data_IF_082319176921
#
_entry.id   IF_082319176921
#
_cell.length_a   1.000
_cell.length_b   1.000
_cell.length_c   1.000
_cell.angle_alpha   90.00
_cell.angle_beta   90.00
_cell.angle_gamma   90.00
#
_symmetry.space_group_name_H-M   'P 1'
#
loop_
_entity.id
_entity.type
_entity.pdbx_description
1 polymer ?
#
# COMPACT_ATOMS: atom_id res chain seq x y z
N UNK A 1 38.79 60.48 -23.30
CA UNK A 1 39.30 60.07 -24.35
C UNK A 1 38.36 58.71 -24.25
N UNK A 2 38.30 58.39 -25.96
CA UNK A 2 38.89 57.45 -26.97
C UNK A 2 38.51 56.00 -26.27
N UNK A 3 37.79 55.24 -26.91
CA UNK A 3 37.25 54.51 -28.13
C UNK A 3 36.58 53.19 -28.15
N UNK A 4 35.58 52.78 -29.12
CA UNK A 4 35.38 53.18 -30.58
C UNK A 4 33.22 52.53 -30.72
N UNK A 5 32.43 53.26 -31.41
CA UNK A 5 32.42 53.64 -33.09
C UNK A 5 32.84 52.46 -34.43
N UNK A 6 32.07 52.47 -34.75
CA UNK A 6 29.96 52.87 -35.28
C UNK A 6 29.92 51.41 -36.31
N UNK A 7 28.43 51.74 -36.56
CA UNK A 7 27.91 51.22 -38.20
C UNK A 7 27.52 49.55 -38.04
N UNK A 8 26.40 48.98 -39.07
CA UNK A 8 25.88 49.43 -39.87
C UNK A 8 24.53 48.55 -40.54
N UNK A 9 23.32 48.85 -41.13
CA UNK A 9 22.34 48.02 -41.61
C UNK A 9 21.61 46.73 -40.95
N UNK A 10 20.31 46.78 -41.28
CA UNK A 10 19.64 46.75 -42.61
C UNK A 10 18.23 46.66 -41.65
N UNK A 11 17.22 47.79 -42.36
CA UNK A 11 16.18 47.99 -43.89
C UNK A 11 15.39 47.23 -43.88
N UNK A 12 14.29 48.13 -44.54
CA UNK A 12 13.26 47.25 -45.17
C UNK A 12 11.84 46.79 -44.21
N UNK A 13 10.90 47.95 -44.38
CA UNK A 13 9.69 47.61 -44.02
C UNK A 13 9.09 46.63 -44.93
N UNK A 14 7.93 45.78 -44.02
CA UNK A 14 6.45 45.35 -44.73
C UNK A 14 5.59 45.52 -44.43
N UNK A 15 4.21 45.86 -44.92
CA UNK A 15 2.89 46.02 -44.01
C UNK A 15 1.65 45.08 -45.16
N UNK A 16 1.24 44.23 -44.34
CA UNK A 16 -0.05 43.37 -44.98
C UNK A 16 0.57 42.29 -44.78
N UNK A 17 -0.35 40.76 -45.38
CA UNK A 17 -2.19 41.13 -45.48
C UNK A 17 -1.96 40.32 -43.96
N UNK A 18 -3.35 40.47 -43.72
CA UNK A 18 -4.57 39.60 -42.88
C UNK A 18 -5.38 38.68 -43.80
N UNK A 19 -4.95 37.47 -43.59
CA UNK A 19 -5.65 36.11 -44.16
C UNK A 19 -5.81 35.31 -42.68
N UNK A 20 -7.31 34.87 -42.64
CA UNK A 20 -7.49 33.84 -41.65
C UNK A 20 -8.13 32.80 -42.05
N UNK A 21 -7.09 31.96 -42.52
CA UNK A 21 -7.71 30.00 -42.83
C UNK A 21 -7.70 29.10 -42.01
N UNK A 22 -9.03 28.64 -41.47
CA UNK A 22 -9.24 27.81 -41.18
C UNK A 22 -9.44 27.34 -39.67
N UNK A 23 -10.97 27.17 -39.53
CA UNK A 23 -11.33 26.60 -37.91
C UNK A 23 -10.95 25.24 -37.78
N UNK A 24 -9.34 24.99 -36.98
CA UNK A 24 -9.12 23.49 -37.30
C UNK A 24 -9.52 23.03 -35.67
N UNK A 25 -10.85 22.13 -35.66
CA UNK A 25 -11.20 21.70 -34.44
C UNK A 25 -10.27 20.63 -34.13
N UNK A 26 -10.15 20.35 -32.81
CA UNK A 26 -9.43 19.15 -32.60
C UNK A 26 -9.69 17.65 -32.92
N UNK A 27 -8.57 17.15 -33.55
CA UNK A 27 -8.75 15.70 -33.76
C UNK A 27 -10.17 14.73 -32.71
N UNK A 28 -10.84 14.24 -33.34
CA UNK A 28 -12.37 13.55 -32.50
C UNK A 28 -11.53 11.94 -32.48
N UNK A 29 -10.65 11.50 -31.73
CA UNK A 29 -10.02 10.57 -30.98
C UNK A 29 -11.34 9.59 -31.09
N UNK A 30 -11.41 8.30 -32.25
CA UNK A 30 -12.24 7.27 -32.38
C UNK A 30 -12.39 6.71 -31.59
N UNK A 31 -13.28 6.60 -29.99
CA UNK A 31 -13.46 6.02 -28.95
C UNK A 31 -12.86 4.24 -29.64
N UNK A 32 -11.98 3.73 -28.56
CA UNK A 32 -12.42 2.11 -28.93
C UNK A 32 -13.66 1.85 -28.18
N UNK A 33 -14.29 0.79 -28.09
CA UNK A 33 -15.73 0.29 -27.85
C UNK A 33 -15.54 -0.21 -26.19
N UNK A 34 -16.01 0.12 -25.48
CA UNK A 34 -15.73 0.09 -24.20
C UNK A 34 -16.85 -0.87 -23.53
N UNK A 35 -15.82 -1.83 -23.51
CA UNK A 35 -16.18 -3.48 -22.97
C UNK A 35 -16.80 -3.53 -21.63
N UNK A 36 -18.26 -3.29 -21.82
CA UNK A 36 -19.42 -3.36 -20.13
C UNK A 36 -19.00 -4.27 -19.51
N UNK A 37 -18.23 -4.49 -19.07
CA UNK A 37 -17.96 -5.79 -18.30
C UNK A 37 -18.92 -5.84 -16.85
N UNK A 38 -20.29 -5.94 -17.30
CA UNK A 38 -21.61 -5.70 -16.47
C UNK A 38 -21.71 -7.50 -15.67
N UNK A 39 -20.66 -7.70 -14.99
CA UNK A 39 -20.47 -8.79 -13.62
C UNK A 39 -20.09 -7.92 -12.30
N UNK A 40 -20.92 -8.34 -11.27
CA UNK A 40 -20.86 -7.57 -10.42
C UNK A 40 -19.21 -7.46 -9.93
N UNK A 41 -18.62 -6.19 -9.80
CA UNK A 41 -17.14 -5.63 -9.20
C UNK A 41 -17.08 -6.49 -8.27
N UNK A 42 -16.38 -7.01 -8.28
CA UNK A 42 -15.42 -8.02 -6.76
C UNK A 42 -14.28 -6.96 -6.82
N UNK A 43 -14.71 -5.91 -5.76
CA UNK A 43 -13.54 -4.55 -4.85
C UNK A 43 -12.65 -5.25 -4.66
N UNK A 44 -11.27 -4.89 -6.02
CA UNK A 44 -9.84 -5.73 -5.14
C UNK A 44 -9.81 -5.48 -4.02
N UNK A 45 -10.22 -4.46 -3.30
CA UNK A 45 -9.85 -4.31 -2.32
C UNK A 45 -9.81 -5.48 -1.04
N UNK A 46 -10.92 -6.06 -0.69
CA UNK A 46 -10.83 -7.00 0.47
C UNK A 46 -10.68 -8.74 0.11
N UNK A 47 -9.59 -8.73 0.47
CA UNK A 47 -9.33 -10.35 0.68
C UNK A 47 -8.74 -10.89 2.01
N UNK A 48 -8.47 -12.08 1.80
CA UNK A 48 -7.81 -12.57 3.40
C UNK A 48 -7.32 -14.40 2.85
N UNK A 49 -6.19 -14.26 2.37
CA UNK A 49 -5.82 -15.46 1.73
C UNK A 49 -4.17 -15.64 2.17
N UNK A 50 -3.44 -16.98 1.50
CA UNK A 50 -2.04 -17.22 1.57
C UNK A 50 -1.29 -16.51 0.66
N UNK A 51 -0.17 -16.01 0.46
CA UNK A 51 0.34 -15.20 -0.06
C UNK A 51 1.48 -15.98 -0.31
N UNK A 52 2.11 -15.99 -1.37
CA UNK A 52 3.95 -17.15 -1.67
C UNK A 52 4.64 -15.91 -1.74
N UNK A 53 5.72 -16.10 -0.60
CA UNK A 53 6.43 -15.56 -0.31
C UNK A 53 8.35 -16.07 -0.92
N UNK A 54 8.21 -16.80 -1.81
CA UNK A 54 9.13 -18.02 -2.19
C UNK A 54 9.76 -18.97 -1.07
N UNK A 55 10.24 -19.74 -2.15
CA UNK A 55 10.98 -21.25 -1.34
C UNK A 55 9.73 -22.16 -0.43
N UNK A 56 8.96 -22.26 -1.58
CA UNK A 56 8.01 -23.05 -0.87
C UNK A 56 6.69 -22.45 0.10
N UNK A 57 7.72 -21.12 0.70
CA UNK A 57 6.82 -20.70 2.08
C UNK A 57 5.52 -19.83 1.08
N UNK A 58 4.32 -20.12 2.15
CA UNK A 58 3.16 -18.98 2.06
C UNK A 58 2.95 -18.62 3.52
N UNK A 59 2.12 -16.97 3.62
CA UNK A 59 2.21 -16.28 4.35
C UNK A 59 1.11 -15.80 4.62
N UNK A 60 -0.38 -15.62 5.21
CA UNK A 60 -1.38 -15.35 5.61
C UNK A 60 -1.39 -13.75 5.71
N UNK A 61 -2.28 -13.25 4.68
CA UNK A 61 -2.38 -11.75 4.85
C UNK A 61 -3.98 -11.60 4.51
N UNK A 62 -4.52 -10.70 5.56
CA UNK A 62 -5.92 -9.45 5.29
C UNK A 62 -6.00 -8.68 5.08
N UNK A 63 -6.24 -8.09 3.94
CA UNK A 63 -6.40 -6.66 3.89
C UNK A 63 -7.54 -6.50 3.63
N UNK A 64 -8.61 -5.19 3.92
CA UNK A 64 -9.52 -4.47 3.56
C UNK A 64 -9.62 -3.15 3.06
N UNK A 65 -10.60 -2.64 2.88
CA UNK A 65 -11.14 -1.28 2.61
C UNK A 65 -10.25 -0.68 1.74
N UNK A 66 -9.95 0.30 1.20
CA UNK A 66 -9.36 1.16 0.32
C UNK A 66 -9.24 2.56 -0.24
N UNK A 67 -8.22 3.25 -0.31
CA UNK A 67 -7.72 4.49 -0.76
C UNK A 67 -6.12 4.17 -0.29
N UNK A 68 -5.58 5.22 0.21
CA UNK A 68 -4.10 5.46 0.31
C UNK A 68 -3.53 7.04 1.44
N UNK A 69 -3.05 6.01 1.77
CA UNK A 69 -1.71 5.48 2.10
C UNK A 69 -2.44 3.63 2.87
N UNK A 70 -1.54 2.80 2.60
CA UNK A 70 -2.22 1.61 3.14
C UNK A 70 -1.72 1.34 4.14
N UNK A 71 -2.63 1.30 5.34
CA UNK A 71 -2.15 1.25 6.65
C UNK A 71 -1.64 -0.29 7.24
N UNK A 72 -0.15 -0.69 7.93
CA UNK A 72 0.20 -2.23 7.83
C UNK A 72 0.36 -2.28 8.86
N UNK A 73 -0.73 -3.28 9.80
CA UNK A 73 -0.52 -3.35 11.16
C UNK A 73 -0.03 -4.41 11.38
N UNK A 74 1.04 -4.52 12.63
CA UNK A 74 1.77 -5.65 12.89
C UNK A 74 2.05 -5.41 14.45
N UNK A 75 1.62 -7.26 14.61
CA UNK A 75 1.19 -7.42 15.83
C UNK A 75 2.06 -7.64 16.91
N UNK A 76 2.02 -7.95 18.15
CA UNK A 76 2.51 -8.13 19.76
C UNK A 76 3.62 -9.10 19.48
N UNK A 77 4.46 -9.55 20.42
CA UNK A 77 5.30 -10.95 20.43
C UNK A 77 4.43 -12.02 20.91
N UNK A 78 4.46 -13.03 20.14
CA UNK A 78 3.07 -14.07 20.06
C UNK A 78 2.23 -13.65 19.14
N UNK A 79 1.77 -12.86 19.55
CA UNK A 79 0.44 -12.48 18.27
C UNK A 79 0.58 -12.61 17.30
N UNK A 80 -0.49 -13.33 16.42
CA UNK A 80 -1.13 -13.30 14.98
C UNK A 80 -2.07 -12.01 14.71
N UNK A 81 -2.21 -12.00 13.69
CA UNK A 81 -3.34 -10.35 12.79
C UNK A 81 -4.50 -10.87 13.52
N UNK A 82 -4.94 -12.15 14.07
CA UNK A 82 -6.67 -11.99 14.61
C UNK A 82 -6.55 -10.85 15.60
N UNK A 83 -5.35 -10.48 16.93
CA UNK A 83 -5.87 -9.84 17.68
C UNK A 83 -6.31 -8.26 17.60
N UNK A 84 -5.85 -8.01 15.98
CA UNK A 84 -6.43 -6.16 15.84
C UNK A 84 -7.98 -6.55 15.61
N UNK A 85 -8.85 -7.78 15.31
CA UNK A 85 -9.91 -7.98 15.40
C UNK A 85 -10.89 -7.91 16.11
N UNK A 86 -10.43 -7.57 17.57
CA UNK A 86 -10.99 -8.34 18.79
C UNK A 86 -11.25 -7.02 19.67
N UNK A 87 -11.85 -6.73 20.66
CA UNK A 87 -12.23 -5.70 21.78
C UNK A 87 -12.73 -6.80 22.97
N UNK A 88 -12.17 -6.15 23.94
CA UNK A 88 -12.81 -6.54 25.35
C UNK A 88 -12.30 -5.29 26.15
N UNK A 89 -13.62 -4.45 25.46
CA UNK A 89 -13.58 -2.75 25.91
C UNK A 89 -14.53 -3.28 27.94
N UNK A 90 -13.82 -3.05 28.65
CA UNK A 90 -14.69 -3.41 29.81
C UNK A 90 -15.03 -2.25 30.57
N UNK A 91 -16.03 -1.70 31.01
CA UNK A 91 -16.25 -0.37 32.05
C UNK A 91 -15.35 0.45 32.73
N UNK A 92 -14.77 1.46 32.43
CA UNK A 92 -15.88 2.09 32.02
C UNK A 92 -15.36 2.54 30.36
N UNK A 93 -14.33 2.32 30.10
CA UNK A 93 -13.91 2.03 28.63
C UNK A 93 -15.37 1.80 27.63
N UNK A 94 -15.36 2.48 26.90
CA UNK A 94 -16.73 2.93 25.20
C UNK A 94 -16.53 1.60 25.07
N UNK A 95 -17.34 1.00 24.41
CA UNK A 95 -17.50 0.07 22.98
C UNK A 95 -16.94 0.77 21.75
N UNK A 96 -15.89 -0.02 21.23
CA UNK A 96 -15.25 0.84 20.25
C UNK A 96 -15.07 -0.12 19.08
N UNK A 97 -15.08 0.34 17.75
CA UNK A 97 -14.86 -1.28 16.64
C UNK A 97 -13.55 -1.32 17.02
N UNK A 98 -13.21 -3.02 16.93
CA UNK A 98 -11.39 -3.58 16.30
C UNK A 98 -10.76 -2.58 15.53
N UNK A 99 -9.57 -2.84 15.93
CA UNK A 99 -8.53 -1.68 14.85
C UNK A 99 -8.54 -2.18 13.73
N UNK A 100 -8.75 -3.56 13.21
CA UNK A 100 -8.90 -3.23 11.85
C UNK A 100 -10.04 -3.37 11.34
N UNK A 101 -11.02 -3.38 11.35
CA UNK A 101 -12.58 -2.67 11.06
C UNK A 101 -12.75 -1.85 11.53
N UNK A 102 -12.41 -1.00 12.25
CA UNK A 102 -12.42 0.61 12.41
C UNK A 102 -11.59 1.29 11.05
N UNK A 103 -10.06 0.69 11.02
CA UNK A 103 -9.29 1.49 10.27
C UNK A 103 -10.03 1.41 8.82
N UNK A 104 -10.32 -0.10 8.56
CA UNK A 104 -11.10 -0.50 7.24
C UNK A 104 -12.39 0.32 6.56
N UNK A 105 -12.56 1.43 7.51
CA UNK A 105 -14.00 2.18 7.13
C UNK A 105 -13.64 3.57 6.53
N UNK A 106 -12.26 3.92 6.93
CA UNK A 106 -11.94 4.84 6.49
C UNK A 106 -10.42 4.81 5.38
N UNK A 107 -9.48 4.27 5.32
CA UNK A 107 -8.33 3.27 4.90
C UNK A 107 -8.47 2.38 4.63
N UNK A 108 -7.34 2.23 3.32
CA UNK A 108 -7.05 0.56 2.81
C UNK A 108 -6.13 -0.01 4.45
N UNK A 109 -6.31 -1.44 4.87
CA UNK A 109 -5.71 -1.86 5.63
C UNK A 109 -5.34 -3.62 5.72
N UNK A 110 -4.16 -3.63 5.84
CA UNK A 110 -3.82 -5.20 5.86
C UNK A 110 -2.85 -5.71 7.63
N UNK A 111 -3.52 -6.65 7.34
CA UNK A 111 -2.49 -7.49 8.51
C UNK A 111 -1.96 -9.20 8.12
N UNK A 112 -1.10 -9.56 9.01
CA UNK A 112 -0.62 -11.09 8.71
C UNK A 112 -0.32 -12.00 9.58
N UNK A 113 -0.30 -13.21 9.41
CA UNK A 113 0.42 -14.05 10.18
C UNK A 113 1.96 -14.57 9.73
N UNK A 114 2.77 -13.23 11.08
CA UNK A 114 4.34 -14.35 10.98
C UNK A 114 4.15 -16.06 11.44
N UNK A 115 4.75 -17.06 10.74
CA UNK A 115 4.23 -18.29 11.28
C UNK A 115 5.25 -18.43 12.67
N UNK A 116 4.32 -19.62 13.16
CA UNK A 116 4.60 -19.76 14.90
C UNK A 116 4.30 -19.00 15.70
N UNK A 117 3.19 -18.08 15.64
CA UNK A 117 2.23 -17.03 16.40
C UNK A 117 0.93 -17.57 17.18
N UNK A 118 0.16 -17.06 17.70
CA UNK A 118 -0.85 -18.16 18.46
C UNK A 118 -2.22 -17.34 18.00
N UNK A 119 -3.17 -18.08 17.76
CA UNK A 119 -4.74 -17.43 17.28
C UNK A 119 -5.30 -17.40 18.81
N UNK A 120 -5.98 -16.32 19.06
CA UNK A 120 -7.24 -16.62 20.25
C UNK A 120 -7.72 -16.93 19.89
N UNK A 121 -8.05 -18.37 19.18
CA UNK A 121 -9.39 -19.35 19.21
C UNK A 121 -9.65 -19.72 20.59
N UNK A 122 -10.25 -20.29 20.93
CA UNK A 122 -11.26 -21.62 21.80
C UNK A 122 -10.87 -22.31 21.55
N UNK A 123 -9.98 -23.95 21.72
CA UNK A 123 -8.78 -23.15 22.72
C UNK A 123 -7.75 -22.61 21.86
N UNK A 124 -7.08 -21.55 22.48
CA UNK A 124 -5.94 -20.51 21.62
C UNK A 124 -4.74 -21.98 20.97
N UNK A 125 -4.70 -21.48 19.91
CA UNK A 125 -3.62 -22.63 18.93
C UNK A 125 -2.60 -21.43 18.21
N UNK A 126 -1.64 -22.18 17.83
CA UNK A 126 -0.51 -21.53 16.54
C UNK A 126 -1.15 -21.48 15.58
N UNK A 127 -1.00 -20.95 14.88
CA UNK A 127 -1.36 -20.99 13.58
C UNK A 127 -0.73 -21.69 12.40
N UNK A 128 -1.56 -22.11 12.10
CA UNK A 128 -1.66 -22.65 10.77
C UNK A 128 -1.77 -22.41 9.27
N UNK A 129 -2.10 -20.46 9.42
CA UNK A 129 -2.18 -19.88 8.34
C UNK A 129 -1.24 -19.38 7.43
N UNK A 130 -0.01 -19.39 8.07
CA UNK A 130 0.99 -19.32 7.48
C UNK A 130 2.32 -21.06 7.70
N UNK A 131 2.87 -20.69 6.74
CA UNK A 131 3.85 -21.80 6.43
C UNK A 131 5.02 -21.76 7.85
N UNK A 132 4.90 -23.30 8.50
CA UNK A 132 5.34 -22.95 9.92
C UNK A 132 7.27 -23.00 9.75
N UNK A 133 7.82 -22.54 10.39
CA UNK A 133 9.26 -22.23 10.95
C UNK A 133 9.66 -22.64 12.14
N UNK A 134 10.79 -23.50 11.89
CA UNK A 134 11.63 -24.09 13.17
C UNK A 134 12.70 -22.77 13.51
N UNK A 135 13.24 -22.69 14.75
CA UNK A 135 14.11 -22.41 15.52
C UNK A 135 14.09 -20.76 15.13
N UNK A 136 15.15 -20.35 16.14
CA UNK A 136 14.75 -18.84 16.27
C UNK A 136 15.33 -17.63 15.08
N UNK A 137 13.82 -16.80 14.92
CA UNK A 137 14.09 -15.93 13.97
C UNK A 137 14.92 -14.49 14.15
N UNK A 138 15.65 -14.00 13.52
CA UNK A 138 16.52 -12.74 13.73
C UNK A 138 15.40 -11.46 13.19
N UNK A 139 15.04 -9.97 14.29
CA UNK A 139 14.38 -9.40 13.28
C UNK A 139 14.32 -9.14 12.19
N UNK A 140 15.89 -9.02 11.25
CA UNK A 140 15.38 -8.87 9.83
C UNK A 140 15.27 -9.99 9.30
N UNK A 141 15.30 -11.24 9.79
CA UNK A 141 14.39 -12.35 9.07
C UNK A 141 12.57 -11.99 9.02
N UNK A 142 11.77 -11.01 10.13
CA UNK A 142 11.01 -10.86 10.21
C UNK A 142 10.78 -9.77 9.84
N UNK A 143 11.12 -8.76 9.26
CA UNK A 143 11.37 -8.16 8.69
C UNK A 143 10.70 -8.22 7.45
N UNK A 144 11.97 -9.21 6.53
CA UNK A 144 12.10 -9.28 5.32
C UNK A 144 10.96 -10.70 4.52
N UNK A 145 10.07 -11.59 5.93
CA UNK A 145 9.02 -11.91 6.04
C UNK A 145 7.66 -10.96 5.66
N UNK A 146 7.65 -9.50 5.99
CA UNK A 146 6.78 -8.60 5.95
C UNK A 146 7.05 -8.27 4.84
N UNK A 147 8.55 -7.64 4.41
CA UNK A 147 8.47 -6.88 2.73
C UNK A 147 7.77 -8.30 1.65
N UNK A 148 8.42 -9.28 1.74
CA UNK A 148 7.62 -10.18 1.02
C UNK A 148 6.53 -10.38 0.86
N UNK A 149 5.39 -10.67 1.92
CA UNK A 149 3.95 -10.48 2.00
C UNK A 149 3.79 -9.60 1.36
N UNK A 150 4.05 -8.00 1.32
CA UNK A 150 3.48 -7.16 0.39
C UNK A 150 3.68 -6.92 -0.38
N UNK A 151 4.73 -7.37 -1.03
CA UNK A 151 5.10 -7.29 -1.93
C UNK A 151 4.98 -8.40 -3.00
N UNK A 152 4.88 -9.43 -2.79
CA UNK A 152 3.48 -10.77 -3.46
C UNK A 152 2.50 -10.55 -3.42
N UNK A 153 1.87 -9.68 -2.64
CA UNK A 153 0.43 -9.59 -2.68
C UNK A 153 0.04 -8.43 -3.48
N UNK A 154 1.16 -7.44 -4.02
CA UNK A 154 0.81 -6.66 -4.84
C UNK A 154 0.31 -5.28 -3.84
N UNK A 155 0.14 -5.15 -2.28
CA UNK A 155 0.10 -4.21 -1.33
C UNK A 155 -0.34 -2.67 -2.39
N UNK A 156 -0.59 -1.89 -2.42
CA UNK A 156 0.13 -0.86 -2.87
C UNK A 156 0.29 0.47 -1.35
N UNK A 157 2.02 0.61 -2.14
CA UNK A 157 2.19 1.89 -0.68
C UNK A 157 2.28 2.99 -1.48
N UNK A 158 2.46 3.90 -0.67
CA UNK A 158 3.41 3.74 0.50
C UNK A 158 2.61 3.44 1.41
N UNK A 159 3.17 2.96 2.53
CA UNK A 159 2.84 2.54 3.99
C UNK A 159 2.69 3.28 5.00
N UNK A 160 1.13 3.13 6.03
CA UNK A 160 1.44 3.46 7.11
C UNK A 160 1.94 2.57 7.82
N UNK A 161 3.04 2.29 8.62
CA UNK A 161 3.33 1.19 10.11
C UNK A 161 2.81 1.50 11.36
N UNK A 162 2.25 0.30 11.53
CA UNK A 162 1.45 0.37 13.27
C UNK A 162 1.76 -1.04 13.57
N UNK A 163 2.90 -1.02 14.75
CA UNK A 163 3.26 -1.52 15.55
C UNK A 163 2.87 -2.12 17.08
N UNK A 164 2.15 -3.03 16.92
CA UNK A 164 1.60 -3.14 18.78
C UNK A 164 3.60 -4.12 19.00
N UNK A 165 4.02 -3.23 20.35
CA UNK A 165 4.89 -3.38 21.19
C UNK A 165 5.82 -4.19 20.29
N UNK A 166 6.34 -5.86 20.62
CA UNK A 166 7.35 -5.79 19.47
C UNK A 166 6.83 -6.07 18.08
N UNK A 167 6.13 -5.99 17.72
CA UNK A 167 5.79 -5.47 16.46
C UNK A 167 6.23 -3.53 15.74
N UNK A 168 6.33 -3.23 16.73
CA UNK A 168 7.37 -1.60 16.69
C UNK A 168 9.02 -2.29 16.46
N UNK A 169 9.37 -3.10 16.53
CA UNK A 169 10.78 -3.21 16.18
C UNK A 169 11.22 -3.87 14.58
N UNK A 170 9.85 -4.34 14.22
CA UNK A 170 10.02 -4.73 13.09
C UNK A 170 9.45 -3.74 11.82
N UNK A 171 8.16 -3.09 12.18
CA UNK A 171 8.16 -1.87 11.12
C UNK A 171 9.07 -0.64 11.49
N UNK A 172 9.45 -0.62 12.55
CA UNK A 172 11.03 0.64 12.89
C UNK A 172 11.92 0.13 11.76
N UNK A 173 12.66 -1.53 11.64
CA UNK A 173 13.33 -1.87 11.07
C UNK A 173 12.93 -1.70 9.39
N UNK A 174 11.88 -2.04 9.36
CA UNK A 174 10.92 -1.87 8.11
C UNK A 174 11.03 -0.29 6.94
N UNK A 175 10.84 0.59 7.97
CA UNK A 175 11.15 1.75 7.49
C UNK A 175 12.71 2.55 7.65
N UNK A 176 13.54 1.93 8.03
CA UNK A 176 14.78 1.89 8.27
C UNK A 176 15.67 1.07 7.04
N UNK A 177 14.55 0.13 6.06
CA UNK A 177 15.73 -0.55 4.99
C UNK A 177 14.25 0.07 3.92
N UNK A 178 13.38 0.39 3.43
CA UNK A 178 12.43 0.27 2.05
C UNK A 178 12.13 1.93 2.73
N UNK A 179 12.52 2.90 2.94
CA UNK A 179 12.50 4.63 3.10
C UNK A 179 11.72 5.48 1.69
N UNK A 180 11.10 3.99 0.84
CA UNK A 180 10.67 4.27 -0.44
C UNK A 180 9.20 3.72 -0.16
N UNK A 181 8.88 2.97 0.10
CA UNK A 181 7.88 2.29 0.88
C UNK A 181 7.21 2.62 1.88
#
# INVERSE_FOLDING_TARGET
MRQRIPLLTAVLTASALAVLPGCGGPPVLRGAPAASATGPSRDPGEFSRQVDVGGGRKLWLSCKGSGAPTVVLESGLHDSSDTWNLTETRPPVPKAPAVFPGVAAFARVCTYDRPGTIRYTNPAALTTRSTPRTGTRSLGALEADLDRVLTSAHVPGPYLLVGHSFGGMITRLYAQRHPEK
#
